data_IF_884473922325
#
_entry.id   IF_884473922325
#
_cell.length_a   1.000
_cell.length_b   1.000
_cell.length_c   1.000
_cell.angle_alpha   90.00
_cell.angle_beta   90.00
_cell.angle_gamma   90.00
#
_symmetry.space_group_name_H-M   'P 1'
#
loop_
_entity.id
_entity.type
_entity.pdbx_description
1 polymer ?
#
# COMPACT_ATOMS: atom_id res chain seq x y z
N UNK A 1 -36.30 8.79 -34.98
CA UNK A 1 -35.18 8.83 -34.73
C UNK A 1 -34.61 7.37 -33.54
N UNK A 2 -34.30 6.67 -34.19
CA UNK A 2 -34.23 5.03 -33.67
C UNK A 2 -32.79 4.97 -32.42
N UNK A 3 -33.38 4.58 -31.00
CA UNK A 3 -32.26 4.75 -29.61
C UNK A 3 -31.66 4.18 -30.11
N UNK A 4 -30.18 4.00 -29.69
CA UNK A 4 -29.01 3.26 -29.35
C UNK A 4 -29.12 1.97 -28.78
N UNK A 5 -29.06 0.90 -28.69
CA UNK A 5 -28.92 -0.18 -27.54
C UNK A 5 -28.05 -0.01 -26.00
N UNK A 6 -28.20 -0.12 -25.57
CA UNK A 6 -27.31 0.16 -23.83
C UNK A 6 -26.46 -0.53 -24.34
N UNK A 7 -25.03 -0.97 -24.20
CA UNK A 7 -24.28 -1.52 -24.19
C UNK A 7 -24.35 -2.24 -22.45
N UNK A 8 -24.17 -3.84 -22.97
CA UNK A 8 -24.34 -4.11 -20.87
C UNK A 8 -23.02 -4.54 -21.09
N UNK A 9 -22.73 -4.11 -19.69
CA UNK A 9 -21.64 -4.36 -18.57
C UNK A 9 -21.04 -6.01 -18.49
N UNK A 10 -19.98 -6.28 -19.36
CA UNK A 10 -19.68 -7.70 -18.91
C UNK A 10 -20.08 -8.51 -17.86
N UNK A 11 -20.51 -9.80 -18.52
CA UNK A 11 -21.40 -10.58 -16.85
C UNK A 11 -20.00 -11.17 -16.80
N UNK A 12 -20.12 -10.72 -15.22
CA UNK A 12 -18.84 -11.51 -14.10
C UNK A 12 -18.71 -12.81 -14.45
N UNK A 13 -17.84 -14.05 -15.26
CA UNK A 13 -17.90 -15.19 -15.59
C UNK A 13 -17.46 -15.64 -14.22
N UNK A 14 -17.75 -16.88 -13.39
CA UNK A 14 -17.37 -17.29 -12.33
C UNK A 14 -16.62 -18.42 -13.12
N UNK A 15 -14.67 -18.76 -13.53
CA UNK A 15 -14.27 -19.67 -14.16
C UNK A 15 -14.41 -21.01 -13.20
N UNK A 16 -14.80 -22.07 -13.53
CA UNK A 16 -14.48 -23.46 -12.77
C UNK A 16 -13.39 -24.16 -13.18
N UNK A 17 -13.53 -25.28 -12.06
CA UNK A 17 -11.63 -25.47 -12.02
C UNK A 17 -11.42 -26.22 -13.53
N UNK A 18 -12.44 -26.58 -14.49
CA UNK A 18 -12.25 -27.58 -15.52
C UNK A 18 -12.92 -26.36 -16.66
N UNK A 19 -12.82 -25.38 -16.67
CA UNK A 19 -13.16 -24.36 -17.84
C UNK A 19 -11.41 -24.38 -18.61
N UNK A 20 -11.60 -24.49 -20.01
CA UNK A 20 -10.49 -24.18 -20.91
C UNK A 20 -11.22 -23.45 -21.28
N UNK A 21 -9.66 -22.33 -20.56
CA UNK A 21 -9.63 -20.91 -21.78
C UNK A 21 -8.54 -20.93 -23.06
N UNK A 22 -9.18 -20.03 -24.00
CA UNK A 22 -8.69 -20.00 -25.17
C UNK A 22 -6.68 -19.38 -25.15
N UNK A 23 -5.83 -19.62 -26.12
CA UNK A 23 -4.77 -19.68 -25.74
C UNK A 23 -4.17 -17.85 -26.05
N UNK A 24 -5.38 -16.82 -26.20
CA UNK A 24 -5.46 -15.51 -26.58
C UNK A 24 -5.45 -14.54 -25.45
N UNK A 25 -5.88 -15.28 -24.28
CA UNK A 25 -5.92 -14.72 -22.82
C UNK A 25 -4.88 -14.43 -22.05
N UNK A 26 -4.12 -13.50 -22.20
CA UNK A 26 -2.83 -12.76 -21.29
C UNK A 26 -3.58 -12.27 -20.73
N UNK A 27 -2.99 -12.48 -19.36
CA UNK A 27 -3.10 -11.63 -18.03
C UNK A 27 -4.23 -11.35 -17.59
N UNK A 28 -5.08 -12.78 -17.29
CA UNK A 28 -6.00 -12.01 -16.21
C UNK A 28 -5.38 -12.05 -15.43
N UNK A 29 -5.37 -10.46 -14.26
CA UNK A 29 -5.36 -9.76 -13.48
C UNK A 29 -6.19 -10.10 -12.54
N UNK A 30 -6.04 -11.00 -11.17
CA UNK A 30 -6.64 -10.64 -10.05
C UNK A 30 -6.27 -10.24 -8.89
N UNK A 31 -5.67 -8.87 -9.36
CA UNK A 31 -5.17 -7.47 -7.94
C UNK A 31 -6.83 -7.46 -7.67
N UNK A 32 -6.45 -7.59 -5.98
CA UNK A 32 -7.62 -6.97 -5.12
C UNK A 32 -8.62 -8.06 -4.62
N UNK A 33 -8.51 -9.55 -5.37
CA UNK A 33 -9.18 -10.67 -4.70
C UNK A 33 -8.50 -10.71 -3.56
N UNK A 34 -9.11 -10.05 -2.45
CA UNK A 34 -8.78 -10.24 -0.85
C UNK A 34 -8.45 -11.54 -0.38
N UNK A 35 -9.00 -12.77 -0.94
CA UNK A 35 -9.34 -14.14 -0.58
C UNK A 35 -8.27 -15.29 -1.21
N UNK A 36 -7.22 -14.90 -2.16
CA UNK A 36 -6.51 -15.83 -2.36
C UNK A 36 -5.28 -16.14 -1.26
N UNK A 37 -5.87 -17.08 -0.14
CA UNK A 37 -4.32 -17.53 0.28
C UNK A 37 -3.35 -18.54 -0.35
N UNK A 38 -3.79 -19.40 -1.28
CA UNK A 38 -2.98 -20.24 -1.76
C UNK A 38 -3.46 -19.92 -3.79
N UNK A 39 -2.00 -20.59 -4.77
CA UNK A 39 -2.16 -20.18 -5.64
C UNK A 39 -2.63 -22.01 -6.25
N UNK A 40 -3.58 -22.50 -6.98
CA UNK A 40 -4.10 -23.53 -7.33
C UNK A 40 -2.64 -24.37 -7.47
N UNK A 41 -2.63 -25.87 -7.79
CA UNK A 41 -1.23 -26.13 -8.76
C UNK A 41 -1.68 -26.84 -10.41
N UNK A 42 -2.71 -26.26 -10.47
CA UNK A 42 -3.04 -26.14 -12.47
C UNK A 42 -2.77 -24.97 -13.00
N UNK A 43 -2.84 -23.77 -12.07
CA UNK A 43 -2.42 -22.28 -12.72
C UNK A 43 -1.51 -22.53 -13.09
N UNK A 44 -0.62 -22.24 -14.94
CA UNK A 44 0.30 -21.66 -15.14
C UNK A 44 0.49 -20.07 -15.19
N UNK A 45 1.81 -19.75 -14.56
CA UNK A 45 2.13 -18.21 -14.30
C UNK A 45 3.70 -17.84 -15.15
N UNK A 46 3.43 -17.31 -16.39
CA UNK A 46 4.46 -17.40 -17.28
C UNK A 46 5.56 -16.16 -17.20
N UNK A 47 4.93 -15.00 -16.04
CA UNK A 47 5.91 -14.05 -16.28
C UNK A 47 6.30 -13.45 -14.52
N UNK A 48 5.03 -12.95 -13.99
CA UNK A 48 5.20 -12.80 -12.84
C UNK A 48 3.26 -12.98 -11.94
N UNK A 49 3.93 -12.73 -10.47
CA UNK A 49 2.86 -12.62 -9.71
C UNK A 49 2.53 -11.34 -8.86
N UNK A 50 1.75 -10.62 -8.86
CA UNK A 50 1.47 -9.45 -8.05
C UNK A 50 0.55 -10.00 -6.29
N UNK A 51 1.81 -9.57 -5.01
CA UNK A 51 1.56 -10.82 -4.20
C UNK A 51 0.85 -9.41 -2.72
N UNK A 52 0.40 -8.36 -3.09
CA UNK A 52 0.35 -7.37 -2.95
C UNK A 52 -1.88 -7.83 -2.47
N UNK A 53 -1.94 -7.48 -1.30
CA UNK A 53 -3.19 -7.38 -0.97
C UNK A 53 -4.17 -8.97 -0.66
N UNK A 54 -3.18 -9.94 -1.19
CA UNK A 54 -3.28 -11.15 -1.20
C UNK A 54 -3.00 -11.59 0.40
N UNK A 55 -3.81 -12.72 0.53
CA UNK A 55 -3.33 -13.99 1.66
C UNK A 55 -2.61 -15.07 1.69
N UNK A 56 -1.38 -14.14 0.74
CA UNK A 56 -0.18 -15.39 0.32
C UNK A 56 1.02 -14.75 1.48
N UNK A 57 1.42 -15.97 2.66
CA UNK A 57 2.35 -16.17 3.64
C UNK A 57 3.15 -16.68 3.24
N UNK A 58 3.73 -17.36 1.79
CA UNK A 58 4.58 -17.99 1.30
C UNK A 58 5.31 -17.47 -0.27
N UNK A 59 5.95 -17.92 -1.06
CA UNK A 59 5.72 -18.14 -1.83
C UNK A 59 5.28 -19.59 -2.85
N UNK A 60 4.55 -19.32 -3.73
CA UNK A 60 3.99 -20.68 -4.08
C UNK A 60 5.11 -22.18 -4.58
N UNK A 61 4.96 -22.72 -4.13
CA UNK A 61 6.14 -23.79 -4.19
C UNK A 61 5.90 -24.44 -5.35
N UNK A 62 4.75 -24.76 -6.10
CA UNK A 62 4.89 -25.10 -7.31
C UNK A 62 5.47 -24.50 -8.89
N UNK A 63 5.68 -23.15 -8.39
CA UNK A 63 5.79 -22.05 -9.43
C UNK A 63 7.38 -21.65 -8.85
N UNK A 64 8.21 -22.23 -8.67
CA UNK A 64 9.85 -22.31 -8.69
C UNK A 64 9.84 -21.11 -9.39
N UNK A 65 10.72 -19.76 -9.00
CA UNK A 65 11.48 -18.49 -10.10
C UNK A 65 10.36 -17.99 -10.85
N UNK A 66 9.03 -18.00 -10.52
CA UNK A 66 7.98 -16.91 -10.66
C UNK A 66 8.50 -15.75 -10.04
N UNK A 67 8.05 -14.49 -11.04
CA UNK A 67 8.90 -12.99 -10.17
C UNK A 67 7.50 -12.79 -9.80
N UNK A 68 7.78 -12.26 -8.71
CA UNK A 68 7.61 -11.30 -7.41
C UNK A 68 6.82 -9.75 -8.04
N UNK A 69 5.79 -9.48 -7.50
CA UNK A 69 5.78 -8.07 -8.10
C UNK A 69 4.73 -7.47 -6.29
N UNK A 70 4.77 -6.25 -6.10
CA UNK A 70 4.20 -6.03 -4.52
C UNK A 70 3.68 -4.62 -5.21
N UNK A 71 2.22 -4.24 -5.61
CA UNK A 71 1.50 -3.11 -6.17
C UNK A 71 2.22 -3.05 -7.67
N UNK A 72 2.71 -3.33 -8.46
CA UNK A 72 3.43 -3.60 -9.60
C UNK A 72 5.27 -3.21 -9.43
N UNK A 73 5.67 -3.37 -8.24
CA UNK A 73 6.69 -3.61 -7.98
C UNK A 73 7.74 -4.77 -7.90
N UNK A 74 8.60 -5.38 -8.78
CA UNK A 74 9.42 -6.28 -9.06
C UNK A 74 9.74 -6.06 -6.83
N UNK A 75 9.84 -7.60 -6.69
CA UNK A 75 10.65 -7.85 -4.92
C UNK A 75 11.09 -9.34 -5.11
N UNK A 76 11.57 -9.39 -4.46
CA UNK A 76 12.15 -11.03 -3.73
C UNK A 76 11.38 -11.33 -2.43
N UNK A 77 11.46 -12.60 -2.34
CA UNK A 77 10.64 -13.44 -1.60
C UNK A 77 10.62 -12.63 0.16
N UNK A 78 11.78 -11.97 0.25
CA UNK A 78 12.18 -11.78 1.78
C UNK A 78 11.23 -10.29 2.07
N UNK A 79 11.35 -9.36 0.79
CA UNK A 79 10.41 -8.23 0.75
C UNK A 79 8.65 -8.76 1.37
N UNK A 80 8.58 -9.40 0.26
CA UNK A 80 7.31 -10.13 -0.09
C UNK A 80 6.86 -10.29 1.62
N UNK A 81 7.10 -11.77 1.67
CA UNK A 81 7.00 -12.60 2.73
C UNK A 81 7.52 -12.80 4.49
N UNK A 82 8.64 -12.07 4.65
CA UNK A 82 9.48 -11.77 5.51
C UNK A 82 9.91 -10.68 5.56
N UNK A 83 8.91 -9.54 6.25
CA UNK A 83 9.10 -8.20 6.60
C UNK A 83 10.00 -7.90 7.61
N UNK A 84 9.87 -8.68 8.54
CA UNK A 84 10.83 -9.17 10.39
C UNK A 84 12.13 -8.99 9.90
N UNK A 85 12.64 -9.60 8.46
CA UNK A 85 14.00 -9.72 8.12
C UNK A 85 14.10 -8.39 7.31
N UNK A 86 13.79 -7.36 7.55
CA UNK A 86 13.94 -5.85 6.98
C UNK A 86 14.44 -5.38 8.40
N UNK A 87 15.95 -4.24 7.55
CA UNK A 87 16.48 -3.41 8.34
C UNK A 87 16.36 -2.04 8.16
N UNK A 88 16.02 -1.30 9.18
CA UNK A 88 15.99 0.46 9.13
C UNK A 88 17.15 0.98 8.03
N UNK A 89 18.71 0.40 8.10
CA UNK A 89 19.70 0.76 7.51
C UNK A 89 19.70 0.79 6.06
N UNK A 90 18.52 -0.72 5.99
CA UNK A 90 18.39 -1.46 4.04
C UNK A 90 17.40 -0.52 3.47
N UNK A 91 16.15 -0.15 4.64
CA UNK A 91 15.38 1.12 3.71
C UNK A 91 15.76 1.99 3.54
N UNK A 92 16.42 2.73 4.52
CA UNK A 92 17.29 3.90 4.39
C UNK A 92 18.40 4.21 3.77
N UNK A 93 18.61 2.84 2.77
CA UNK A 93 19.98 3.25 2.19
C UNK A 93 19.66 2.57 0.53
N UNK A 94 18.46 2.31 0.91
CA UNK A 94 17.50 1.72 -0.88
C UNK A 94 17.38 2.76 -1.85
N UNK A 95 17.89 2.98 -2.96
CA UNK A 95 18.30 4.11 -3.74
C UNK A 95 16.31 4.38 -4.50
N UNK A 96 16.45 2.81 -4.56
CA UNK A 96 14.92 3.11 -5.73
C UNK A 96 13.89 3.62 -4.63
N UNK A 97 13.31 4.99 -4.75
CA UNK A 97 12.56 5.10 -3.78
C UNK A 97 11.07 4.31 -4.01
N UNK A 98 10.57 3.66 -5.13
CA UNK A 98 9.17 2.89 -5.25
C UNK A 98 9.83 1.50 -4.42
N UNK A 99 10.97 1.35 -4.94
CA UNK A 99 11.25 -0.16 -3.87
C UNK A 99 11.39 0.21 -2.04
N UNK A 100 11.86 1.04 -1.89
CA UNK A 100 11.54 1.67 -0.68
C UNK A 100 10.18 1.85 0.21
N UNK A 101 9.82 2.41 -0.63
CA UNK A 101 8.54 2.53 -0.13
C UNK A 101 7.59 1.14 -0.06
N UNK A 102 7.60 0.35 -0.96
CA UNK A 102 7.00 -0.78 -1.20
C UNK A 102 7.66 -1.88 0.69
N UNK A 103 8.94 -1.48 0.31
CA UNK A 103 10.28 -2.09 1.54
C UNK A 103 9.49 -1.08 3.19
N UNK A 104 9.06 0.05 3.23
CA UNK A 104 8.10 0.77 4.35
C UNK A 104 7.10 0.26 4.42
N UNK A 105 6.23 0.01 3.59
CA UNK A 105 4.62 -0.69 3.65
C UNK A 105 5.19 -2.05 3.89
N UNK A 106 5.91 -2.79 4.06
CA UNK A 106 6.00 -4.26 4.46
C UNK A 106 6.85 -4.37 5.77
N UNK A 107 7.87 -3.55 6.08
CA UNK A 107 8.28 -3.27 7.26
C UNK A 107 7.36 -2.58 8.81
N UNK A 108 6.44 -1.53 8.18
CA UNK A 108 5.52 -1.07 9.19
C UNK A 108 5.86 0.42 9.38
N UNK A 109 5.09 1.30 8.96
CA UNK A 109 5.75 2.93 8.89
C UNK A 109 5.57 3.00 11.14
N UNK A 110 4.55 2.95 11.68
CA UNK A 110 5.26 2.93 13.00
C UNK A 110 6.49 2.32 13.34
N UNK A 111 6.36 1.09 13.43
CA UNK A 111 7.87 0.86 13.66
C UNK A 111 8.89 1.21 12.96
N UNK A 112 9.06 1.80 11.75
CA UNK A 112 10.03 2.87 11.31
C UNK A 112 10.40 3.45 11.59
N UNK A 113 9.11 4.30 11.71
CA UNK A 113 9.60 5.67 12.39
C UNK A 113 10.30 5.71 13.71
N UNK A 114 9.98 4.33 15.06
CA UNK A 114 10.44 4.61 16.22
C UNK A 114 11.22 4.62 15.86
N UNK A 115 12.03 3.06 14.90
CA UNK A 115 13.60 2.72 15.07
C UNK A 115 14.39 3.41 14.21
N UNK A 116 13.99 4.61 13.37
CA UNK A 116 14.68 5.45 13.06
C UNK A 116 15.00 6.77 13.51
N UNK A 117 14.62 6.79 14.86
CA UNK A 117 14.49 8.05 15.48
C UNK A 117 13.88 9.55 14.94
N UNK A 118 12.85 9.16 14.35
CA UNK A 118 11.87 10.63 13.44
C UNK A 118 12.19 11.65 13.80
N UNK A 119 12.71 12.49 13.77
CA UNK A 119 12.36 13.95 14.21
C UNK A 119 10.83 14.15 14.06
N UNK A 120 10.27 14.61 15.38
CA UNK A 120 8.99 15.22 15.73
C UNK A 120 8.96 16.60 15.34
N UNK A 121 8.36 17.15 14.59
CA UNK A 121 8.97 18.60 14.30
C UNK A 121 6.97 19.23 14.23
N UNK A 122 6.15 18.78 14.67
CA UNK A 122 4.84 19.30 14.52
C UNK A 122 3.99 18.19 15.53
N UNK A 123 3.07 18.90 16.18
CA UNK A 123 1.77 18.01 17.28
C UNK A 123 0.98 18.75 17.32
N UNK A 124 -0.39 18.78 17.24
CA UNK A 124 -1.45 19.29 17.85
C UNK A 124 -2.73 18.01 18.31
N UNK A 125 -3.76 18.63 18.09
CA UNK A 125 -4.95 17.64 19.02
C UNK A 125 -6.14 18.37 17.92
N UNK A 126 -7.22 17.30 17.64
CA UNK A 126 -8.34 17.45 17.02
C UNK A 126 -9.58 16.71 18.09
N UNK A 127 -11.07 16.50 17.17
CA UNK A 127 -11.68 15.54 18.26
C UNK A 127 -10.84 14.11 18.27
N UNK A 128 -10.48 13.67 16.75
CA UNK A 128 -10.02 12.75 16.75
C UNK A 128 -8.94 11.68 17.77
N UNK A 129 -8.19 13.05 18.20
CA UNK A 129 -7.25 12.67 19.57
C UNK A 129 -5.46 13.36 18.83
N UNK A 130 -4.66 13.12 19.66
CA UNK A 130 -3.52 14.12 19.32
C UNK A 130 -3.06 13.34 18.22
N UNK A 131 -1.97 14.24 17.53
CA UNK A 131 -1.71 14.04 16.34
C UNK A 131 -0.03 14.28 16.20
N UNK A 132 0.84 13.22 15.68
CA UNK A 132 2.17 14.52 15.63
C UNK A 132 2.92 13.85 14.09
N UNK A 133 3.44 15.20 13.65
CA UNK A 133 4.23 15.28 12.12
C UNK A 133 6.12 14.99 12.87
N UNK A 134 6.06 13.79 11.79
CA UNK A 134 6.99 13.20 11.80
C UNK A 134 8.28 13.30 10.22
N UNK A 135 9.73 12.99 11.08
CA UNK A 135 9.90 13.13 9.89
C UNK A 135 11.46 12.34 9.37
N UNK A 136 11.67 12.11 8.99
CA UNK A 136 13.12 11.05 8.78
C UNK A 136 13.94 11.68 7.26
N UNK A 137 15.19 11.95 7.56
CA UNK A 137 15.89 12.25 6.39
C UNK A 137 16.87 11.37 5.31
N UNK A 138 16.33 11.41 4.33
CA UNK A 138 16.94 10.20 3.31
C UNK A 138 17.99 11.00 2.64
N UNK A 139 19.17 9.90 2.46
CA UNK A 139 20.03 10.91 1.98
C UNK A 139 20.43 10.73 0.48
N UNK A 140 20.08 11.74 -0.13
CA UNK A 140 20.12 12.02 -1.72
C UNK A 140 18.87 11.29 -2.19
N UNK A 141 17.56 11.69 -1.68
CA UNK A 141 16.36 11.86 -1.76
C UNK A 141 15.43 12.54 -0.68
N UNK A 142 14.13 13.10 -1.19
CA UNK A 142 13.41 13.35 -0.23
C UNK A 142 13.04 13.03 1.19
N UNK A 143 12.86 14.27 2.19
CA UNK A 143 12.22 13.29 3.63
C UNK A 143 11.59 12.75 3.75
N UNK A 144 11.63 11.60 4.26
CA UNK A 144 10.29 10.73 4.58
C UNK A 144 9.47 11.71 5.70
N UNK A 145 8.18 12.47 5.43
CA UNK A 145 7.12 13.12 6.51
C UNK A 145 6.13 12.19 6.56
N UNK A 146 5.56 12.47 7.59
CA UNK A 146 4.87 11.14 8.41
C UNK A 146 3.29 11.95 9.53
N UNK A 147 2.44 11.54 9.22
CA UNK A 147 1.67 11.93 10.21
C UNK A 147 1.25 10.95 11.14
N UNK A 148 1.52 10.79 12.38
CA UNK A 148 0.73 9.80 13.63
C UNK A 148 -0.56 10.24 14.39
N UNK A 149 -1.53 9.44 14.19
CA UNK A 149 -2.54 9.74 14.69
C UNK A 149 -3.25 8.46 15.77
N UNK A 150 -4.21 8.66 16.47
CA UNK A 150 -4.94 7.60 16.83
C UNK A 150 -5.96 7.09 16.01
N UNK A 151 -6.07 5.92 15.84
CA UNK A 151 -7.02 5.32 14.45
C UNK A 151 -8.55 5.26 15.16
N UNK A 152 -9.76 5.75 15.55
CA UNK A 152 -10.87 6.05 15.97
C UNK A 152 -11.57 4.65 16.01
N UNK A 153 -11.59 3.72 15.14
CA UNK A 153 -12.06 2.42 14.74
C UNK A 153 -11.26 1.22 15.23
N UNK A 154 -10.03 1.48 15.63
CA UNK A 154 -9.33 0.34 15.83
C UNK A 154 -8.75 0.33 17.38
N UNK A 155 -8.50 2.21 17.46
CA UNK A 155 -7.70 2.35 18.70
C UNK A 155 -6.13 2.25 18.82
N UNK A 156 -5.17 2.11 17.69
CA UNK A 156 -4.71 1.97 17.14
C UNK A 156 -3.41 3.08 16.89
N UNK A 157 -2.55 3.26 16.67
CA UNK A 157 -1.90 4.32 16.08
C UNK A 157 -1.82 3.95 14.99
N UNK A 158 -1.85 4.49 13.95
CA UNK A 158 -1.64 4.46 12.57
C UNK A 158 -0.53 5.66 12.19
N UNK A 159 -0.26 5.25 10.77
CA UNK A 159 0.86 6.24 10.41
C UNK A 159 0.94 6.12 9.17
N UNK A 160 0.94 7.87 8.32
CA UNK A 160 0.74 7.98 6.72
C UNK A 160 1.33 8.49 6.31
N UNK A 161 2.07 8.34 5.49
CA UNK A 161 3.26 9.12 4.51
C UNK A 161 2.42 10.36 4.20
N UNK A 162 2.99 11.32 4.22
CA UNK A 162 2.44 12.87 3.47
C UNK A 162 3.45 13.76 2.65
N UNK A 163 2.93 14.82 1.91
CA UNK A 163 4.45 15.52 0.96
C UNK A 163 5.52 16.05 1.83
N UNK A 164 6.51 15.84 1.34
CA UNK A 164 8.00 16.00 2.11
C UNK A 164 7.90 17.70 3.06
N UNK A 165 7.32 18.60 1.71
CA UNK A 165 6.79 20.10 2.06
C UNK A 165 5.49 20.20 3.60
N UNK A 166 5.17 19.19 3.70
CA UNK A 166 4.01 19.22 4.79
C UNK A 166 4.46 19.84 5.82
N UNK A 167 4.32 20.76 6.53
CA UNK A 167 4.13 21.57 7.96
C UNK A 167 3.87 21.56 9.00
N UNK A 168 2.56 21.47 8.80
CA UNK A 168 1.53 21.20 10.23
C UNK A 168 0.86 19.89 10.47
N UNK A 169 0.30 19.37 11.29
CA UNK A 169 -0.55 18.53 11.72
C UNK A 169 -2.27 18.44 10.53
N UNK A 170 -2.47 19.81 11.23
CA UNK A 170 -3.52 20.08 10.06
C UNK A 170 -3.04 19.94 8.45
N UNK A 171 -2.23 20.16 8.45
CA UNK A 171 -2.00 20.64 6.63
C UNK A 171 -1.63 19.14 6.13
N UNK A 172 -1.50 18.10 7.23
CA UNK A 172 -0.74 16.58 7.04
C UNK A 172 -2.35 15.96 6.77
N UNK A 173 -3.44 16.11 7.41
CA UNK A 173 -4.59 15.44 7.75
C UNK A 173 -5.65 15.77 6.26
N UNK A 174 -5.87 17.02 6.59
CA UNK A 174 -5.96 17.74 5.20
C UNK A 174 -6.06 17.22 4.09
N UNK A 175 -4.50 17.32 3.51
CA UNK A 175 -3.99 15.77 2.57
C UNK A 175 -4.17 14.43 2.62
N UNK A 176 -4.57 14.14 3.57
CA UNK A 176 -4.99 12.91 3.40
C UNK A 176 -6.60 12.60 3.14
N UNK A 177 -7.41 13.49 3.41
CA UNK A 177 -8.74 13.49 3.28
C UNK A 177 -9.15 13.87 1.52
N UNK A 178 -8.11 14.05 0.99
CA UNK A 178 -7.78 14.79 -0.07
C UNK A 178 -7.65 16.14 -0.45
N UNK A 179 -8.09 16.98 0.70
CA UNK A 179 -7.83 18.66 0.37
C UNK A 179 -6.25 18.96 0.04
N UNK A 180 -6.46 20.24 -0.98
CA UNK A 180 -5.15 20.73 -1.52
C UNK A 180 -4.58 22.20 -0.67
N UNK A 181 -5.98 22.78 -0.07
CA UNK A 181 -6.08 24.14 0.88
C UNK A 181 -6.56 23.21 1.83
N UNK A 182 -5.33 23.51 3.31
CA UNK A 182 -5.90 22.70 4.31
C UNK A 182 -7.14 23.40 4.94
N UNK A 183 -7.49 24.68 4.68
CA UNK A 183 -8.77 25.97 5.25
C UNK A 183 -9.78 24.98 4.60
N UNK A 184 -10.05 24.05 3.95
CA UNK A 184 -11.01 23.53 3.14
C UNK A 184 -11.63 22.22 3.91
N UNK A 185 -10.20 21.83 5.43
CA UNK A 185 -10.62 20.80 6.18
C UNK A 185 -11.46 21.19 7.31
N UNK A 186 -12.49 21.61 7.03
CA UNK A 186 -13.46 22.34 8.44
C UNK A 186 -14.35 21.43 8.99
N UNK A 187 -14.03 21.18 10.05
CA UNK A 187 -15.05 20.18 10.70
C UNK A 187 -16.45 20.39 10.69
N UNK A 188 -17.30 19.59 9.90
CA UNK A 188 -18.72 20.01 10.14
C UNK A 188 -19.33 19.74 11.60
N UNK A 189 -19.58 21.03 11.86
CA UNK A 189 -20.51 20.73 12.94
C UNK A 189 -21.81 19.98 13.07
N UNK A 190 -21.98 18.84 13.32
CA UNK A 190 -23.01 18.35 13.60
C UNK A 190 -23.42 18.78 14.92
N UNK A 191 -24.92 19.67 15.13
CA UNK A 191 -25.92 20.46 15.68
C UNK A 191 -26.77 19.14 16.31
#
# INVERSE_FOLDING_TARGET
MTAAPAQRAPIRRVLRPQDTLAADEAGRDIAGCGRIDHVPEGFRVTSWIDVAGFGLTRPPRHLPGVGLRWRGMPVDARIAFRPHELGVAENLGERNAERRRVMLERFGFETFMEAAEAEEFDRDRDPGGERRLLRVELAGDEPLVCVSFGCPSTGRRDVLRVPPTTKTCHQAVAWTAGFDDPADDAPLIET
#
